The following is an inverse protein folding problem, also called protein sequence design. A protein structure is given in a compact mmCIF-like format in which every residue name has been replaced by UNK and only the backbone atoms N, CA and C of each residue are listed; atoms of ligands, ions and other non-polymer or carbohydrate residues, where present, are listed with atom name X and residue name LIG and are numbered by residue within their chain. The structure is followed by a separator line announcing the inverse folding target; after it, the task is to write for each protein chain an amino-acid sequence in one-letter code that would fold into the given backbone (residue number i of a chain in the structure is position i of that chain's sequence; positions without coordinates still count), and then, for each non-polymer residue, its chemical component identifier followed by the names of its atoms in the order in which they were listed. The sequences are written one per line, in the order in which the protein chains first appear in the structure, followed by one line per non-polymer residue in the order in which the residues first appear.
data_IF_222507104988
#
_entry.id   IF_222507104988
#
_cell.length_a   1.000
_cell.length_b   1.000
_cell.length_c   1.000
_cell.angle_alpha   90.00
_cell.angle_beta   90.00
_cell.angle_gamma   90.00
#
_symmetry.space_group_name_H-M   'P 1'
#
loop_
_entity.id
_entity.type
_entity.pdbx_description
1 polymer ?
#
# COMPACT_ATOMS: atom_id res chain seq x y z
N UNK A 1 21.68 -7.75 -17.50
CA UNK A 1 20.56 -8.06 -16.30
C UNK A 1 20.80 -7.01 -15.59
N UNK A 2 19.89 -6.99 -14.29
CA UNK A 2 19.84 -5.92 -13.21
C UNK A 2 21.33 -5.96 -12.43
N UNK A 3 21.28 -7.20 -12.08
CA UNK A 3 22.58 -7.75 -11.21
C UNK A 3 23.99 -7.66 -11.84
N UNK A 4 23.80 -7.88 -13.38
CA UNK A 4 25.27 -7.46 -13.84
C UNK A 4 25.18 -5.58 -13.73
N UNK A 5 24.29 -4.90 -14.12
CA UNK A 5 24.09 -3.62 -14.15
C UNK A 5 24.45 -3.05 -12.52
N UNK A 6 24.32 -3.53 -11.64
CA UNK A 6 24.56 -3.32 -10.10
C UNK A 6 26.25 -3.99 -9.98
N UNK A 7 26.47 -5.22 -10.31
CA UNK A 7 27.48 -5.19 -9.98
C UNK A 7 28.62 -4.90 -10.58
N UNK A 8 28.52 -3.68 -12.08
CA UNK A 8 29.50 -3.00 -12.65
C UNK A 8 29.79 -1.78 -11.95
N UNK A 9 28.89 -1.80 -10.70
CA UNK A 9 29.09 0.05 -10.43
C UNK A 9 30.15 -0.03 -9.14
N UNK A 10 30.94 1.03 -9.04
CA UNK A 10 32.56 1.32 -7.81
C UNK A 10 31.69 0.84 -6.68
N UNK A 11 30.28 0.93 -6.52
CA UNK A 11 29.78 0.93 -4.88
C UNK A 11 28.34 -0.11 -5.00
N UNK A 12 27.55 -0.53 -4.15
CA UNK A 12 26.62 -0.73 -4.30
C UNK A 12 25.88 0.22 -4.58
N UNK A 13 24.70 0.36 -4.52
CA UNK A 13 23.63 1.41 -5.13
C UNK A 13 22.55 1.46 -3.64
N UNK A 14 21.96 2.92 -3.38
CA UNK A 14 22.04 3.12 -2.27
C UNK A 14 20.15 2.76 -2.43
N UNK A 15 20.11 2.38 -3.77
CA UNK A 15 18.42 2.14 -3.87
C UNK A 15 18.59 1.46 -5.32
N UNK A 16 17.33 0.86 -5.70
CA UNK A 16 17.09 0.36 -7.16
C UNK A 16 15.39 0.91 -7.53
N UNK A 17 15.45 1.83 -8.24
CA UNK A 17 14.29 2.17 -8.95
C UNK A 17 14.26 1.72 -10.23
N UNK A 18 12.54 0.79 -9.93
CA UNK A 18 11.98 0.07 -11.08
C UNK A 18 10.93 0.80 -11.94
N UNK A 19 11.00 1.48 -13.09
CA UNK A 19 10.59 2.33 -13.96
C UNK A 19 9.49 1.39 -15.04
N UNK A 20 8.36 1.18 -14.96
CA UNK A 20 7.47 0.29 -15.82
C UNK A 20 6.76 -0.97 -15.07
N UNK A 21 5.99 -1.47 -15.43
CA UNK A 21 4.93 -2.47 -15.16
C UNK A 21 4.99 -4.16 -15.56
N UNK A 22 4.87 -4.87 -14.63
CA UNK A 22 4.97 -5.84 -15.10
C UNK A 22 2.92 -6.74 -15.00
N UNK A 23 2.63 -6.33 -16.55
CA UNK A 23 1.91 -7.47 -17.32
C UNK A 23 2.21 -7.94 -17.58
N UNK A 24 1.54 -9.60 -17.31
CA UNK A 24 2.12 -11.01 -18.66
C UNK A 24 1.50 -10.90 -19.65
N UNK A 25 1.99 -11.41 -20.55
CA UNK A 25 1.40 -11.05 -22.40
C UNK A 25 1.75 -9.73 -22.80
N UNK A 26 2.55 -8.28 -22.14
CA UNK A 26 2.87 -7.37 -22.32
C UNK A 26 4.25 -7.79 -23.08
N UNK A 27 5.23 -8.56 -23.10
CA UNK A 27 6.35 -8.50 -23.13
C UNK A 27 7.23 -7.78 -24.20
N UNK A 28 6.71 -7.11 -25.31
CA UNK A 28 6.64 -6.65 -26.38
C UNK A 28 6.53 -4.79 -26.31
N UNK A 29 5.97 -4.42 -25.10
CA UNK A 29 5.67 -3.15 -24.85
C UNK A 29 6.89 -2.32 -24.37
N UNK A 30 7.26 -1.27 -24.66
CA UNK A 30 8.24 -0.49 -24.14
C UNK A 30 7.95 -0.02 -22.31
N UNK A 31 6.83 -0.61 -21.86
CA UNK A 31 7.13 0.14 -20.39
C UNK A 31 7.30 -1.48 -19.65
N UNK A 32 7.37 -2.34 -20.27
CA UNK A 32 6.98 -3.94 -19.67
C UNK A 32 8.60 -4.45 -19.05
N UNK A 33 8.73 -4.44 -18.05
CA UNK A 33 9.36 -4.33 -16.93
C UNK A 33 9.14 -5.81 -15.80
N UNK A 34 9.69 -7.06 -16.47
CA UNK A 34 9.10 -8.00 -15.33
C UNK A 34 9.63 -7.96 -13.66
N UNK A 35 8.98 -8.63 -12.78
CA UNK A 35 9.13 -8.87 -11.32
C UNK A 35 10.15 -10.14 -11.59
N UNK A 36 10.84 -10.50 -10.45
CA UNK A 36 10.99 -12.00 -10.00
C UNK A 36 9.80 -12.91 -9.50
N UNK A 37 9.73 -14.13 -10.14
CA UNK A 37 8.78 -14.90 -9.43
C UNK A 37 9.40 -16.00 -8.68
N UNK A 38 8.91 -15.57 -7.09
CA UNK A 38 8.92 -16.87 -6.15
C UNK A 38 7.69 -17.79 -6.50
N UNK A 39 8.11 -18.71 -5.76
CA UNK A 39 7.05 -19.94 -5.51
C UNK A 39 6.36 -19.85 -4.51
N UNK A 40 4.97 -19.81 -4.22
CA UNK A 40 4.17 -19.50 -2.91
C UNK A 40 3.66 -20.71 -2.46
N UNK A 41 3.80 -20.49 -1.00
CA UNK A 41 3.00 -21.78 -0.06
C UNK A 41 1.81 -21.63 -0.01
N UNK A 42 1.02 -22.76 -0.51
CA UNK A 42 -0.14 -22.59 -0.87
C UNK A 42 -1.16 -23.66 0.12
N UNK A 43 -1.67 -22.91 1.01
CA UNK A 43 -2.86 -23.70 1.76
C UNK A 43 -3.95 -24.66 1.12
N UNK A 44 -4.48 -23.76 -0.09
CA UNK A 44 -5.57 -24.66 -0.74
C UNK A 44 -5.23 -23.96 -2.03
N UNK A 45 -5.60 -25.67 -2.62
CA UNK A 45 -5.38 -25.72 -4.90
C UNK A 45 -6.06 -24.07 -5.35
N UNK A 46 -6.73 -23.41 -4.90
CA UNK A 46 -7.26 -22.12 -5.30
C UNK A 46 -5.98 -20.74 -5.55
N UNK A 47 -5.45 -20.99 -4.65
CA UNK A 47 -4.06 -20.07 -4.55
C UNK A 47 -2.83 -20.13 -5.47
N UNK A 48 -2.49 -18.48 -6.26
CA UNK A 48 -1.70 -19.16 -7.59
C UNK A 48 -0.57 -19.53 -7.29
N UNK A 49 0.28 -20.11 -7.79
CA UNK A 49 1.40 -20.94 -7.66
C UNK A 49 2.37 -20.07 -7.47
N UNK A 50 2.59 -18.91 -8.10
CA UNK A 50 3.90 -17.96 -7.74
C UNK A 50 3.37 -16.25 -7.66
N UNK A 51 4.02 -15.79 -6.76
CA UNK A 51 3.75 -14.50 -6.49
C UNK A 51 4.77 -13.37 -7.53
N UNK A 52 4.66 -12.38 -7.58
CA UNK A 52 5.88 -11.51 -7.87
C UNK A 52 6.47 -10.56 -7.17
N UNK A 53 7.57 -10.70 -6.80
CA UNK A 53 8.32 -9.65 -6.02
C UNK A 53 9.67 -9.38 -6.47
N UNK A 54 9.14 -8.01 -6.22
CA UNK A 54 10.91 -6.81 -6.57
C UNK A 54 11.78 -6.93 -5.39
N UNK A 55 11.61 -7.39 -4.19
CA UNK A 55 12.41 -7.20 -3.37
C UNK A 55 13.51 -7.82 -3.34
N UNK A 56 13.75 -8.91 -4.08
CA UNK A 56 14.41 -10.08 -4.63
C UNK A 56 15.59 -9.57 -5.82
N UNK A 57 15.14 -8.42 -6.64
CA UNK A 57 15.93 -7.42 -7.04
C UNK A 57 17.14 -7.03 -6.64
N UNK A 58 16.73 -6.69 -5.08
CA UNK A 58 17.99 -6.09 -4.35
C UNK A 58 18.78 -7.10 -3.27
N UNK A 59 18.43 -8.14 -4.00
CA UNK A 59 19.31 -9.17 -2.99
C UNK A 59 20.34 -9.62 -3.86
N UNK A 60 21.53 -9.00 -3.34
CA UNK A 60 23.32 -9.07 -4.09
C UNK A 60 23.89 -10.71 -3.51
N UNK A 61 23.73 -10.82 -2.64
CA UNK A 61 24.54 -12.62 -1.76
C UNK A 61 23.48 -13.70 -2.44
N UNK A 62 22.04 -13.37 -2.51
CA UNK A 62 21.24 -14.73 -2.86
C UNK A 62 20.68 -15.42 -1.30
N UNK A 63 20.21 -14.84 -0.17
CA UNK A 63 20.21 -15.18 1.24
C UNK A 63 18.52 -14.91 0.96
N UNK A 64 18.04 -14.35 0.15
CA UNK A 64 16.36 -14.22 -0.23
C UNK A 64 15.90 -13.33 0.61
N UNK A 65 16.96 -11.92 1.15
CA UNK A 65 17.20 -10.87 2.02
C UNK A 65 17.36 -9.78 0.77
N UNK A 66 16.15 -8.49 0.50
CA UNK A 66 17.02 -7.49 -0.05
C UNK A 66 17.89 -6.85 1.13
N UNK A 67 19.15 -6.67 0.14
CA UNK A 67 20.74 -5.94 0.85
C UNK A 67 19.96 -4.34 0.05
N UNK A 68 19.77 -4.32 -0.67
CA UNK A 68 19.51 -3.22 -1.25
C UNK A 68 17.99 -2.57 -1.56
N UNK A 69 16.95 -1.39 -0.87
CA UNK A 69 15.64 -1.21 -1.20
C UNK A 69 15.09 -1.33 -2.30
N UNK A 70 14.62 -1.88 -2.74
CA UNK A 70 13.90 -1.81 -4.36
C UNK A 70 12.42 -1.20 -4.08
N UNK A 71 12.54 -0.33 -4.99
CA UNK A 71 10.75 0.44 -5.70
C UNK A 71 10.46 0.32 -6.85
N UNK A 72 9.33 0.84 -7.04
CA UNK A 72 8.59 0.42 -8.70
C UNK A 72 7.69 1.57 -8.90
N UNK A 73 7.48 1.91 -9.79
CA UNK A 73 7.04 3.12 -10.26
C UNK A 73 6.20 2.05 -11.67
N UNK A 74 4.91 1.68 -11.53
CA UNK A 74 4.32 0.90 -12.39
C UNK A 74 3.54 1.29 -13.21
N UNK A 75 4.67 2.45 -14.07
CA UNK A 75 3.52 3.41 -15.14
C UNK A 75 3.93 2.35 -16.63
N UNK A 76 2.57 2.33 -16.96
CA UNK A 76 2.38 2.01 -18.85
C UNK A 76 2.22 3.05 -19.92
N UNK A 77 2.11 4.52 -19.47
CA UNK A 77 2.08 5.84 -19.95
C UNK A 77 3.43 6.55 -19.39
N UNK A 78 3.61 7.30 -20.71
CA UNK A 78 4.20 8.93 -19.91
C UNK A 78 4.06 9.72 -19.29
N UNK A 79 2.60 9.87 -19.62
CA UNK A 79 2.02 10.47 -18.47
C UNK A 79 1.08 9.84 -16.88
N UNK A 80 1.46 8.63 -16.81
CA UNK A 80 1.29 7.86 -15.73
C UNK A 80 2.50 8.22 -14.66
N UNK A 81 3.81 7.91 -15.28
CA UNK A 81 4.79 8.20 -14.84
C UNK A 81 5.27 9.46 -15.17
N UNK A 82 4.74 10.54 -15.23
CA UNK A 82 4.87 12.09 -15.22
C UNK A 82 4.26 12.35 -13.69
N UNK A 83 2.88 11.97 -13.86
CA UNK A 83 2.04 12.08 -12.83
C UNK A 83 2.76 11.78 -11.65
N UNK A 84 3.26 10.58 -11.19
CA UNK A 84 3.73 10.16 -10.03
C UNK A 84 5.18 10.80 -9.75
N UNK A 85 5.88 11.10 -10.71
CA UNK A 85 6.94 11.76 -10.24
C UNK A 85 6.82 13.11 -10.08
N UNK A 86 5.97 14.33 -10.43
CA UNK A 86 6.00 15.46 -10.72
C UNK A 86 4.97 15.63 -9.09
N UNK A 87 3.94 14.40 -8.44
CA UNK A 87 3.91 14.14 -7.31
C UNK A 87 4.76 13.87 -6.03
N UNK A 88 5.72 13.12 -6.19
CA UNK A 88 6.96 12.69 -5.89
C UNK A 88 7.49 14.10 -5.52
N UNK A 89 7.95 15.13 -6.34
CA UNK A 89 8.42 16.32 -6.32
C UNK A 89 8.17 17.19 -5.54
N UNK A 90 6.78 17.27 -5.94
CA UNK A 90 5.94 18.10 -5.41
C UNK A 90 5.76 17.64 -3.50
N UNK A 91 5.81 16.39 -3.47
CA UNK A 91 5.64 16.41 -1.80
C UNK A 91 7.21 16.80 -0.79
N UNK A 92 7.79 15.96 -1.54
CA UNK A 92 9.48 16.48 -1.44
C UNK A 92 9.84 17.99 -0.81
N UNK A 93 9.44 18.83 -1.68
CA UNK A 93 9.50 20.48 -1.84
C UNK A 93 8.63 21.15 -0.53
N UNK A 94 7.18 20.15 -0.04
CA UNK A 94 6.27 20.80 0.85
C UNK A 94 7.36 21.25 2.05
N UNK A 95 6.78 22.41 2.50
CA UNK A 95 7.37 22.52 3.94
C UNK A 95 6.17 22.22 5.34
N UNK A 96 7.05 21.11 5.78
CA UNK A 96 6.26 20.00 6.69
C UNK A 96 5.31 21.04 7.67
N UNK A 97 3.93 20.35 8.08
CA UNK A 97 3.10 20.88 8.90
C UNK A 97 3.22 20.19 10.16
N UNK A 98 2.47 20.52 11.13
CA UNK A 98 1.89 19.27 12.52
C UNK A 98 1.36 18.42 11.66
N UNK A 99 0.39 18.57 11.02
CA UNK A 99 -0.26 17.57 10.14
C UNK A 99 0.34 16.33 9.78
N UNK A 100 1.52 16.90 9.29
CA UNK A 100 2.51 15.57 8.85
C UNK A 100 3.13 14.96 10.13
N UNK A 101 2.86 15.82 11.40
CA UNK A 101 3.33 14.08 12.26
C UNK A 101 1.94 13.16 12.39
N UNK A 102 1.28 13.03 11.55
CA UNK A 102 -0.02 12.25 12.18
C UNK A 102 0.27 10.92 11.57
N UNK A 103 -0.18 9.98 12.29
CA UNK A 103 -0.43 8.44 11.41
C UNK A 103 -1.86 8.23 11.70
N UNK A 104 -2.65 7.95 10.33
CA UNK A 104 -3.66 8.04 10.38
C UNK A 104 -3.68 6.46 10.13
N UNK A 105 -4.52 5.65 10.86
CA UNK A 105 -4.51 4.32 10.98
C UNK A 105 -5.98 3.78 10.29
N UNK A 106 -6.41 2.97 9.80
CA UNK A 106 -7.58 2.22 9.91
C UNK A 106 -7.70 0.74 9.71
N UNK A 107 -8.08 0.42 11.12
CA UNK A 107 -8.18 -1.15 11.31
C UNK A 107 -9.54 -1.79 10.62
N UNK A 108 -9.52 -3.00 10.04
CA UNK A 108 -10.43 -3.35 9.52
C UNK A 108 -10.49 -4.99 10.65
N UNK A 109 -11.54 -5.44 10.63
CA UNK A 109 -12.00 -6.26 11.26
C UNK A 109 -11.25 -7.90 11.08
N UNK A 110 -10.73 -8.19 12.20
CA UNK A 110 -10.36 -9.86 12.22
C UNK A 110 -10.99 -10.66 11.01
N UNK A 111 -12.55 -10.41 11.68
CA UNK A 111 -13.33 -11.50 11.08
C UNK A 111 -13.73 -12.93 11.68
N UNK A 112 -13.51 -12.79 13.23
CA UNK A 112 -13.53 -13.87 13.81
C UNK A 112 -15.13 -14.08 14.77
N UNK A 113 -15.61 -12.74 15.50
CA UNK A 113 -16.75 -12.56 15.89
C UNK A 113 -16.85 -11.35 16.76
N UNK A 114 -17.68 -10.47 17.10
CA UNK A 114 -17.80 -9.72 17.38
C UNK A 114 -16.95 -9.13 18.52
N UNK A 115 -17.01 -10.79 19.65
CA UNK A 115 -16.37 -10.07 20.65
C UNK A 115 -14.74 -10.57 20.69
N UNK A 116 -14.55 -10.94 20.05
CA UNK A 116 -13.05 -11.49 19.46
C UNK A 116 -12.55 -10.24 19.72
N UNK A 117 -13.17 -9.32 18.11
CA UNK A 117 -13.00 -8.38 17.20
C UNK A 117 -12.78 -6.99 17.75
N UNK A 118 -13.65 -7.34 18.79
CA UNK A 118 -13.67 -5.70 19.65
C UNK A 118 -12.25 -5.69 21.15
N UNK A 119 -11.83 -7.03 21.35
CA UNK A 119 -11.04 -7.03 22.19
C UNK A 119 -9.31 -7.04 21.11
N UNK A 120 -9.08 -7.27 20.23
CA UNK A 120 -8.03 -7.22 18.80
C UNK A 120 -8.26 -5.19 19.10
N UNK A 121 -9.18 -4.74 18.78
CA UNK A 121 -9.24 -3.90 18.85
C UNK A 121 -8.62 -2.68 19.92
N UNK A 122 -9.17 -3.07 21.36
CA UNK A 122 -8.70 -2.44 22.67
C UNK A 122 -7.03 -3.15 22.93
N UNK A 123 -6.63 -4.22 21.90
CA UNK A 123 -4.91 -4.48 21.97
C UNK A 123 -4.59 -3.33 21.18
N UNK A 124 -4.91 -3.33 20.06
CA UNK A 124 -4.39 -2.46 18.77
C UNK A 124 -4.51 -0.88 19.35
N UNK A 125 -5.37 -0.12 20.07
CA UNK A 125 -5.43 1.16 20.50
C UNK A 125 -4.01 1.46 21.85
N UNK A 126 -4.09 -0.29 22.51
CA UNK A 126 -2.67 0.19 23.58
C UNK A 126 -1.37 0.01 22.94
N UNK A 127 -1.56 -1.04 21.59
CA UNK A 127 -0.37 -1.28 21.09
C UNK A 127 0.21 0.13 20.73
N UNK A 128 -0.77 1.03 19.53
CA UNK A 128 -0.10 2.38 19.09
C UNK A 128 -0.33 3.31 20.25
N UNK A 129 -0.55 3.42 21.82
CA UNK A 129 -0.49 4.66 22.54
C UNK A 129 0.89 4.10 23.26
N UNK A 130 0.88 2.78 23.09
CA UNK A 130 2.88 2.51 24.34
C UNK A 130 3.98 2.68 23.17
N UNK A 131 3.44 2.19 21.12
CA UNK A 131 4.76 2.02 20.89
C UNK A 131 4.75 3.57 20.32
N UNK A 132 4.24 4.17 19.57
CA UNK A 132 3.94 5.06 18.79
C UNK A 132 5.15 6.17 19.47
N UNK A 133 5.94 6.68 18.21
CA UNK A 133 6.77 7.82 18.96
C UNK A 133 6.16 9.01 19.33
N UNK A 134 6.54 9.46 20.95
CA UNK A 134 5.93 10.55 21.53
C UNK A 134 5.31 11.82 20.56
N UNK A 135 6.44 12.05 19.63
CA UNK A 135 6.54 13.13 18.81
C UNK A 135 5.19 13.20 17.20
N UNK A 136 4.99 11.70 17.00
CA UNK A 136 3.93 11.35 16.31
C UNK A 136 2.19 11.28 17.13
N UNK A 137 1.31 11.66 16.27
CA UNK A 137 -0.01 11.48 16.69
C UNK A 137 -0.84 10.61 16.32
N UNK A 138 -1.56 9.12 16.58
CA UNK A 138 -2.32 8.31 16.29
C UNK A 138 -3.34 9.03 15.92
N UNK A 139 -3.76 8.46 14.67
CA UNK A 139 -4.86 8.95 14.42
C UNK A 139 -5.97 7.82 13.91
N UNK A 140 -6.91 7.13 14.38
CA UNK A 140 -7.27 5.64 14.20
C UNK A 140 -9.23 5.68 13.78
N UNK A 141 -9.19 4.67 12.63
CA UNK A 141 -10.76 4.34 12.30
C UNK A 141 -10.73 2.83 12.74
N UNK A 142 -11.60 2.58 13.18
CA UNK A 142 -11.99 1.11 14.07
C UNK A 142 -12.81 0.48 12.96
N UNK A 143 -13.03 -0.84 12.95
CA UNK A 143 -13.67 -1.67 12.19
C UNK A 143 -15.17 -2.22 13.09
N UNK A 144 -14.60 -1.87 14.41
CA UNK A 144 -15.94 -2.03 15.50
C UNK A 144 -17.34 -0.97 15.93
N UNK A 145 -18.42 -1.27 14.99
CA UNK A 145 -19.54 -0.53 15.30
C UNK A 145 -19.47 -0.26 16.94
N UNK A 146 -19.32 -0.52 17.61
CA UNK A 146 -19.01 -0.30 18.90
C UNK A 146 -18.24 0.22 19.87
N UNK A 147 -16.74 0.97 18.77
CA UNK A 147 -15.57 1.32 18.79
C UNK A 147 -15.76 2.53 18.95
N UNK A 148 -15.54 3.89 19.63
CA UNK A 148 -15.88 5.40 19.69
C UNK A 148 -14.86 5.39 18.67
N UNK A 149 -13.94 4.90 18.21
CA UNK A 149 -13.19 5.52 16.56
C UNK A 149 -14.00 5.07 15.35
N UNK A 150 -15.15 4.10 15.56
CA UNK A 150 -15.89 3.18 14.48
C UNK A 150 -16.16 4.63 13.10
N UNK A 151 -17.23 5.84 14.10
CA UNK A 151 -17.71 6.44 13.59
C UNK A 151 -18.93 6.29 12.75
N UNK A 152 -19.57 6.81 11.49
CA UNK A 152 -20.64 6.21 10.66
C UNK A 152 -20.02 5.23 9.70
N UNK A 153 -20.15 3.86 9.67
CA UNK A 153 -19.38 2.73 9.20
C UNK A 153 -19.30 3.24 7.82
N UNK A 154 -20.78 3.38 6.86
CA UNK A 154 -20.54 3.68 5.61
C UNK A 154 -19.93 5.06 5.02
N UNK A 155 -19.38 5.89 6.00
CA UNK A 155 -18.63 7.07 5.97
C UNK A 155 -16.97 6.72 5.95
N UNK A 156 -16.90 5.82 6.54
CA UNK A 156 -15.08 5.12 7.01
C UNK A 156 -14.31 5.44 5.39
N UNK A 157 -14.44 4.94 4.65
CA UNK A 157 -13.60 5.17 3.23
C UNK A 157 -13.43 6.88 2.75
N UNK A 158 -14.09 7.65 3.17
CA UNK A 158 -14.27 9.34 3.11
C UNK A 158 -13.24 9.69 4.56
N UNK A 159 -13.73 9.17 5.67
CA UNK A 159 -12.83 9.61 6.92
C UNK A 159 -11.27 9.42 6.19
N UNK A 160 -10.98 8.24 5.62
CA UNK A 160 -9.66 7.86 5.55
C UNK A 160 -9.03 8.53 4.54
N UNK A 161 -9.77 8.64 3.64
CA UNK A 161 -9.14 9.68 1.91
C UNK A 161 -8.80 11.27 2.94
N UNK A 162 -10.08 11.51 3.34
CA UNK A 162 -9.69 12.94 4.04
C UNK A 162 -8.60 13.21 5.58
N UNK A 163 -8.02 12.01 5.95
CA UNK A 163 -7.19 11.71 6.40
C UNK A 163 -5.79 11.75 5.62
N UNK A 164 -5.88 11.45 4.54
CA UNK A 164 -4.81 11.20 3.47
C UNK A 164 -4.00 12.90 2.94
N UNK A 165 -5.26 13.15 2.93
CA UNK A 165 -5.12 14.69 1.99
C UNK A 165 -4.87 15.90 3.07
N UNK A 166 -5.00 15.44 4.48
CA UNK A 166 -4.30 16.63 5.40
C UNK A 166 -2.86 16.45 5.87
N UNK A 167 -2.80 14.77 5.37
CA UNK A 167 -0.62 14.62 5.77
C UNK A 167 -0.76 13.64 6.56
N UNK A 168 0.47 13.46 7.04
CA UNK A 168 0.68 12.78 7.89
C UNK A 168 2.13 12.18 7.43
N UNK A 169 2.50 11.29 8.59
CA UNK A 169 4.20 11.24 8.67
C UNK A 169 4.35 8.94 8.03
N UNK A 170 3.21 8.44 7.89
CA UNK A 170 2.42 7.25 7.42
C UNK A 170 0.88 7.28 7.58
N UNK A 171 0.73 6.43 6.44
CA UNK A 171 -0.74 6.09 7.02
C UNK A 171 -0.81 4.88 6.85
N UNK A 172 -1.76 3.94 7.65
CA UNK A 172 -1.59 2.46 7.59
C UNK A 172 -3.21 1.90 7.50
N UNK A 173 -3.26 1.24 6.79
CA UNK A 173 -4.46 -0.04 5.99
C UNK A 173 -3.84 -1.48 6.97
N UNK A 174 -4.81 -1.98 8.10
CA UNK A 174 -4.63 -3.51 8.35
C UNK A 174 -5.82 -4.04 8.42
N UNK A 175 -5.54 -4.76 7.59
CA UNK A 175 -6.74 -6.07 7.87
C UNK A 175 -7.06 -6.78 6.55
N UNK A 176 -8.15 -7.42 6.16
CA UNK A 176 -8.64 -8.05 5.16
C UNK A 176 -7.83 -7.58 3.57
N UNK A 177 -8.12 -8.07 2.52
CA UNK A 177 -7.76 -7.37 1.74
C UNK A 177 -7.56 -8.58 0.08
N UNK A 178 -8.04 -7.84 -0.89
CA UNK A 178 -8.20 -8.24 -2.19
C UNK A 178 -7.40 -7.30 -3.42
N UNK A 179 -7.22 -8.18 -4.37
CA UNK A 179 -6.41 -7.18 -5.38
C UNK A 179 -7.06 -5.88 -5.65
N UNK A 180 -8.23 -5.30 -5.79
CA UNK A 180 -8.42 -4.08 -5.81
C UNK A 180 -9.53 -3.32 -4.57
N UNK A 181 -9.30 -4.37 -3.46
CA UNK A 181 -10.29 -3.69 -1.95
C UNK A 181 -9.43 -4.34 -1.01
N UNK A 182 -9.79 -3.13 -0.03
CA UNK A 182 -9.71 -3.07 1.23
C UNK A 182 -10.53 -3.47 2.06
N UNK A 183 -10.94 -4.26 2.71
CA UNK A 183 -12.23 -5.06 3.61
C UNK A 183 -12.04 -4.42 5.48
N UNK A 184 -13.06 -3.31 5.58
CA UNK A 184 -13.13 -2.83 6.94
C UNK A 184 -14.01 -3.88 7.67
N UNK A 185 -15.25 -3.89 7.35
CA UNK A 185 -16.03 -4.68 8.42
C UNK A 185 -17.39 -5.29 7.55
N UNK A 186 -17.97 -6.16 7.76
CA UNK A 186 -19.61 -6.24 7.81
C UNK A 186 -20.56 -5.42 8.76
N UNK A 187 -21.32 -4.56 7.55
CA UNK A 187 -22.34 -3.67 8.37
C UNK A 187 -23.96 -3.66 7.85
N UNK A 188 -24.64 -4.08 8.67
CA UNK A 188 -25.86 -4.67 7.68
C UNK A 188 -25.83 -5.81 6.55
N UNK A 189 -26.58 -5.42 5.64
CA UNK A 189 -25.90 -6.19 4.08
C UNK A 189 -25.10 -6.11 3.44
N UNK A 190 -24.07 -4.74 3.80
CA UNK A 190 -23.24 -4.41 2.81
C UNK A 190 -21.33 -4.24 3.48
N UNK A 191 -21.07 -5.26 2.53
CA UNK A 191 -19.42 -5.10 3.09
C UNK A 191 -18.76 -3.27 3.18
N UNK A 192 -18.21 -2.90 4.17
CA UNK A 192 -17.70 -1.50 4.18
C UNK A 192 -16.27 -1.69 4.03
N UNK A 193 -15.46 -1.00 2.94
CA UNK A 193 -13.97 -1.14 2.73
C UNK A 193 -13.30 0.28 2.01
N UNK A 194 -12.45 0.10 1.19
CA UNK A 194 -11.68 0.88 0.30
C UNK A 194 -11.70 0.40 -1.30
N UNK A 195 -12.19 0.98 -2.71
CA UNK A 195 -11.76 0.21 -3.55
C UNK A 195 -11.32 1.11 -4.72
N UNK A 196 -10.38 0.41 -5.35
CA UNK A 196 -9.45 0.91 -5.99
C UNK A 196 -10.27 2.17 -7.07
N UNK A 197 -11.21 1.59 -7.91
CA UNK A 197 -11.79 2.08 -8.81
C UNK A 197 -12.78 3.60 -8.24
N UNK A 198 -12.97 3.63 -6.34
CA UNK A 198 -13.39 4.64 -6.12
C UNK A 198 -12.38 5.54 -6.13
N UNK A 199 -11.02 5.34 -5.72
CA UNK A 199 -9.99 6.27 -5.65
C UNK A 199 -9.71 7.29 -6.15
N UNK A 200 -9.90 6.35 -7.78
CA UNK A 200 -9.45 7.60 -8.70
C UNK A 200 -10.27 8.60 -8.75
N UNK A 201 -11.35 8.57 -8.28
CA UNK A 201 -12.63 9.60 -8.37
C UNK A 201 -12.18 10.81 -7.24
N UNK A 202 -11.87 10.27 -6.12
CA UNK A 202 -12.05 10.79 -5.01
C UNK A 202 -10.46 11.37 -4.48
N UNK A 203 -9.53 10.79 -5.24
CA UNK A 203 -8.32 10.99 -5.23
C UNK A 203 -7.32 11.96 -6.69
N UNK A 204 -8.84 12.31 -7.43
CA UNK A 204 -8.25 12.93 -8.27
C UNK A 204 -7.57 14.09 -8.45
N UNK A 205 -7.68 15.18 -7.31
CA UNK A 205 -6.98 16.44 -7.62
C UNK A 205 -7.22 16.56 -5.82
N UNK A 206 -5.99 17.53 -5.09
CA UNK A 206 -5.21 18.20 -4.43
C UNK A 206 -4.31 17.90 -3.98
N UNK A 207 -3.87 18.17 -2.61
CA UNK A 207 -2.10 17.74 -2.38
C UNK A 207 -1.71 16.02 -2.21
N UNK A 208 -0.74 16.02 -2.32
CA UNK A 208 0.24 14.40 -2.82
C UNK A 208 -0.01 13.95 -1.15
N UNK A 209 -0.98 12.79 -0.90
CA UNK A 209 -0.96 12.00 0.61
C UNK A 209 0.64 11.43 1.04
N UNK A 210 0.51 11.40 2.25
CA UNK A 210 1.66 10.09 2.74
C UNK A 210 1.99 9.27 2.13
N UNK A 211 3.24 8.70 2.43
CA UNK A 211 3.25 7.32 2.40
C UNK A 211 2.28 6.40 2.98
N UNK A 212 1.76 5.12 2.35
CA UNK A 212 1.09 4.20 2.76
C UNK A 212 1.55 2.89 3.00
N UNK A 213 1.15 2.36 4.07
CA UNK A 213 1.80 0.65 4.44
C UNK A 213 0.31 -0.03 4.57
N UNK A 214 0.20 -1.24 3.90
CA UNK A 214 -1.13 -1.67 3.61
C UNK A 214 -0.64 -3.20 4.51
N UNK A 215 -1.07 -3.48 5.54
CA UNK A 215 -1.01 -4.61 5.94
C UNK A 215 -1.84 -5.36 5.76
N UNK A 216 -2.55 -5.91 4.49
CA UNK A 216 -3.37 -6.54 3.75
C UNK A 216 -3.09 -7.43 2.80
N UNK A 217 -3.82 -8.69 2.34
CA UNK A 217 -3.50 -9.88 1.20
C UNK A 217 -3.81 -9.05 0.01
N UNK A 218 -2.76 -8.91 -0.93
CA UNK A 218 -3.48 -9.02 -2.65
C UNK A 218 -3.07 -7.66 -2.97
N UNK A 219 -3.17 -6.80 -2.24
CA UNK A 219 -3.43 -5.38 -2.42
C UNK A 219 -2.66 -4.14 -2.76
N UNK A 220 -0.98 -5.06 -2.99
CA UNK A 220 0.17 -5.24 -3.82
C UNK A 220 0.63 -6.03 -5.03
N UNK A 221 -0.49 -6.47 -5.53
CA UNK A 221 -0.59 -7.21 -6.64
C UNK A 221 -0.60 -7.25 -8.10
N UNK A 222 0.38 -5.86 -8.45
CA UNK A 222 0.83 -5.29 -9.65
C UNK A 222 1.05 -6.17 -10.71
N UNK A 223 1.09 -7.48 -10.84
CA UNK A 223 1.21 -8.70 -12.23
C UNK A 223 0.25 -8.99 -12.69
N UNK A 224 -0.68 -7.90 -12.70
CA UNK A 224 -2.20 -8.32 -13.23
C UNK A 224 -2.51 -7.60 -14.17
N UNK A 225 -3.60 -7.97 -14.95
CA UNK A 225 -3.52 -6.53 -16.38
C UNK A 225 -4.71 -5.38 -15.62
N UNK A 226 -5.38 -5.40 -14.45
CA UNK A 226 -6.40 -4.81 -13.87
C UNK A 226 -5.22 -4.41 -12.74
N UNK A 227 -4.91 -2.33 -12.58
CA UNK A 227 -4.51 -2.01 -11.80
C UNK A 227 -4.98 -2.29 -9.94
N UNK A 228 -4.18 -2.88 -9.44
CA UNK A 228 -4.19 -3.18 -7.86
C UNK A 228 -4.45 -2.32 -6.83
N UNK A 229 -5.36 -2.24 -5.75
CA UNK A 229 -5.30 -1.42 -4.49
C UNK A 229 -3.97 -0.47 -4.65
N UNK A 230 -2.92 -0.93 -4.30
CA UNK A 230 -1.36 -0.11 -3.77
C UNK A 230 -1.08 0.76 -5.55
N UNK A 231 -1.22 0.26 -7.15
CA UNK A 231 -1.02 0.93 -8.04
C UNK A 231 -2.25 1.88 -8.53
N UNK A 232 -3.49 1.92 -8.07
CA UNK A 232 -4.70 2.51 -7.98
C UNK A 232 -4.36 4.05 -6.97
N UNK A 233 -3.61 3.49 -5.57
CA UNK A 233 -3.65 4.92 -5.03
C UNK A 233 -2.18 5.40 -5.06
N UNK A 234 -1.14 4.83 -5.46
CA UNK A 234 -0.33 5.73 -6.23
C UNK A 234 -0.39 6.57 -7.73
N UNK A 235 -0.91 5.72 -8.40
CA UNK A 235 -1.86 6.60 -9.66
C UNK A 235 -2.28 7.60 -9.58
N UNK A 236 -3.12 8.05 -8.30
CA UNK A 236 -3.94 8.83 -8.16
C UNK A 236 -3.16 10.28 -7.51
N UNK A 237 -3.64 11.25 -8.49
CA UNK A 237 -2.77 12.40 -8.24
C UNK A 237 -2.64 13.36 -6.73
N UNK A 238 -3.54 13.23 -5.81
CA UNK A 238 -3.47 13.58 -4.39
C UNK A 238 -3.19 11.96 -3.52
N UNK A 239 -3.10 10.83 -4.45
CA UNK A 239 -2.36 9.79 -3.46
C UNK A 239 -1.76 9.98 -2.57
N UNK A 240 -1.38 8.50 -2.03
CA UNK A 240 0.06 8.27 -1.46
C UNK A 240 1.13 8.80 -2.30
N UNK A 241 2.29 9.50 -1.99
CA UNK A 241 3.19 9.32 -2.72
C UNK A 241 4.37 7.96 -2.74
N UNK A 242 4.30 6.83 -1.74
CA UNK A 242 4.59 5.81 -1.68
C UNK A 242 3.61 4.62 -1.09
N UNK A 243 3.67 3.41 -2.16
CA UNK A 243 2.83 2.64 -1.58
C UNK A 243 3.11 1.06 -0.50
N UNK A 244 3.82 0.47 0.39
CA UNK A 244 4.30 -0.51 0.66
C UNK A 244 3.20 -1.21 0.96
N UNK A 245 2.93 -3.12 -0.01
CA UNK A 245 1.51 -3.85 0.33
C UNK A 245 2.10 -4.76 -0.52
N UNK A 246 1.45 -6.09 0.03
CA UNK A 246 1.68 -7.32 0.06
C UNK A 246 1.15 -7.63 -1.51
N UNK A 247 2.29 -8.43 -2.53
CA UNK A 247 1.62 -8.94 -3.58
C UNK A 247 1.06 -10.51 -3.66
N UNK A 248 1.11 -10.90 -2.18
CA UNK A 248 0.43 -12.22 -2.00
C UNK A 248 -0.19 -12.20 -0.67
N UNK A 249 -1.06 -13.65 0.17
CA UNK A 249 -1.66 -13.45 1.35
C UNK A 249 -0.41 -13.64 2.26
N UNK A 250 -1.15 -12.20 3.15
CA UNK A 250 -0.02 -11.54 4.23
C UNK A 250 -0.84 -12.26 6.04
#
# INVERSE_FOLDING_TARGET
SLAKAIGDLPRPPASVLLLGDDEPGREKEPWYLPSKRLEKYRWQDRQSEYFASDALLGDLDGDLMPDVPVGRIPARTQAELKQIVDKIISFEQKQPTLDDLRMPTWAGAPGFNPVVDSLATGLMTKVLQAQAPRWVTPWLISADPKSPFCGWPPDQSAMFTEQLRRGGILAILVGHGEVQYFFSMQFQSWAIGYHAKSIAKVLASGSPGPPVVMICCLSGSFAGSEKCLAESLLMAAAGPVAVIAATTES
#
